data_IF_172183276908
#
_entry.id   IF_172183276908
#
_cell.length_a   1.000
_cell.length_b   1.000
_cell.length_c   1.000
_cell.angle_alpha   90.00
_cell.angle_beta   90.00
_cell.angle_gamma   90.00
#
_symmetry.space_group_name_H-M   'P 1'
#
loop_
_entity.id
_entity.type
_entity.pdbx_description
1 polymer ?
#
# COMPACT_ATOMS: atom_id res chain seq x y z
N UNK A 1 26.22 -11.41 -20.29
CA UNK A 1 26.52 -10.27 -19.79
C UNK A 1 25.74 -9.88 -18.46
N UNK A 2 26.07 -10.05 -16.64
CA UNK A 2 25.38 -9.63 -15.83
C UNK A 2 25.63 -8.41 -15.20
N UNK A 3 24.44 -7.50 -15.29
CA UNK A 3 24.60 -5.87 -15.26
C UNK A 3 24.33 -5.76 -13.59
N UNK A 4 25.63 -5.99 -12.86
CA UNK A 4 25.25 -5.18 -11.37
C UNK A 4 24.08 -3.75 -10.90
N UNK A 5 23.34 -4.29 -10.77
CA UNK A 5 22.27 -3.28 -9.97
C UNK A 5 23.05 -2.72 -8.72
N UNK A 6 23.59 -1.66 -8.82
CA UNK A 6 24.28 -0.87 -7.47
C UNK A 6 23.09 -0.30 -6.35
N UNK A 7 22.92 -0.65 -5.53
CA UNK A 7 21.84 -0.55 -4.43
C UNK A 7 22.71 1.01 -4.03
N UNK A 8 22.50 2.10 -4.64
CA UNK A 8 22.72 3.62 -3.83
C UNK A 8 21.26 3.86 -3.72
N UNK A 9 21.08 4.41 -1.91
CA UNK A 9 20.56 5.57 -1.12
C UNK A 9 19.33 5.43 -0.97
N UNK A 10 18.90 4.67 0.13
CA UNK A 10 17.90 5.13 0.86
C UNK A 10 17.12 6.36 1.44
N UNK A 11 16.32 6.76 0.53
CA UNK A 11 15.89 8.39 1.40
C UNK A 11 14.34 8.15 1.66
N UNK A 12 14.38 8.04 3.25
CA UNK A 12 12.91 7.98 3.55
C UNK A 12 12.21 9.27 3.30
N UNK A 13 11.33 9.22 2.27
CA UNK A 13 10.64 10.10 1.88
C UNK A 13 9.38 9.94 3.00
N UNK A 14 9.02 10.82 3.82
CA UNK A 14 8.15 10.95 4.82
C UNK A 14 7.27 11.74 4.26
N UNK A 15 6.06 11.35 3.35
CA UNK A 15 5.04 12.71 3.16
C UNK A 15 3.60 12.83 3.82
N UNK A 16 3.74 14.11 4.50
CA UNK A 16 2.75 14.71 5.30
C UNK A 16 1.45 15.03 4.69
N UNK A 17 0.63 14.58 5.67
CA UNK A 17 -1.01 13.99 5.06
C UNK A 17 -1.57 15.27 5.12
N UNK A 18 -2.30 15.70 3.97
CA UNK A 18 -3.12 16.80 3.89
C UNK A 18 -4.87 16.32 3.71
N UNK A 19 -5.53 16.59 5.23
CA UNK A 19 -7.03 15.87 5.24
C UNK A 19 -7.74 17.42 4.41
N UNK A 20 -8.09 16.74 3.18
CA UNK A 20 -9.08 17.73 2.61
C UNK A 20 -10.62 17.13 3.02
N UNK A 21 -11.23 18.14 3.54
CA UNK A 21 -12.82 17.66 4.33
C UNK A 21 -13.52 18.88 3.32
N UNK A 22 -14.68 18.02 2.45
CA UNK A 22 -15.11 19.01 1.83
C UNK A 22 -16.72 18.47 2.49
N UNK A 23 -17.57 19.52 2.58
CA UNK A 23 -18.85 19.37 2.72
C UNK A 23 -19.74 19.81 1.99
N UNK A 24 -20.52 19.25 1.68
CA UNK A 24 -22.30 19.52 1.40
C UNK A 24 -22.98 18.72 1.16
N UNK A 25 -24.55 18.68 1.02
CA UNK A 25 -25.93 18.15 1.62
C UNK A 25 -26.60 17.25 0.86
N UNK A 26 -26.85 15.93 2.17
CA UNK A 26 -27.69 15.28 1.60
C UNK A 26 -28.46 14.56 -0.28
N UNK A 27 -28.40 13.89 -0.64
CA UNK A 27 -28.83 12.75 -1.00
C UNK A 27 -28.37 11.59 0.10
N UNK A 28 -29.24 10.36 0.28
CA UNK A 28 -28.88 9.67 0.71
C UNK A 28 -28.10 8.32 -0.42
N UNK A 29 -26.73 9.24 -0.61
CA UNK A 29 -25.78 7.98 -0.76
C UNK A 29 -25.30 7.33 0.21
N UNK A 30 -24.93 5.89 0.01
CA UNK A 30 -24.39 5.29 1.09
C UNK A 30 -23.25 5.84 1.79
N UNK A 31 -22.86 5.92 2.75
CA UNK A 31 -21.69 6.67 3.72
C UNK A 31 -21.00 6.36 2.96
N UNK A 32 -19.24 7.22 2.55
CA UNK A 32 -18.20 6.44 2.16
C UNK A 32 -17.32 6.76 3.29
N UNK A 33 -17.23 5.96 3.81
CA UNK A 33 -15.94 5.61 4.77
C UNK A 33 -14.76 5.43 4.02
N UNK A 34 -13.60 6.32 5.34
CA UNK A 34 -11.86 6.27 4.62
C UNK A 34 -11.90 5.02 5.74
N UNK A 35 -11.08 4.10 5.40
CA UNK A 35 -9.96 3.44 5.94
C UNK A 35 -8.69 3.42 5.94
N UNK A 36 -7.91 3.45 6.74
CA UNK A 36 -6.41 3.69 6.92
C UNK A 36 -5.94 2.58 7.38
N UNK A 37 -4.68 2.07 6.54
CA UNK A 37 -4.21 0.46 6.86
C UNK A 37 -2.78 0.84 6.99
N UNK A 38 -2.00 0.12 7.58
CA UNK A 38 -0.70 0.09 7.97
C UNK A 38 -0.31 -1.29 7.88
N UNK A 39 0.75 -1.51 6.94
CA UNK A 39 1.76 -2.75 6.41
C UNK A 39 3.07 -3.05 6.65
N UNK A 40 3.20 -4.18 7.21
CA UNK A 40 4.90 -4.72 6.81
C UNK A 40 4.82 -5.18 5.70
N UNK A 41 5.80 -5.78 4.89
CA UNK A 41 5.73 -6.24 4.19
C UNK A 41 7.82 -6.58 3.57
N UNK A 42 7.80 -7.84 2.80
CA UNK A 42 8.93 -8.56 2.74
C UNK A 42 8.76 -8.13 0.75
N UNK A 43 10.38 -7.91 0.16
CA UNK A 43 10.05 -8.38 -1.10
C UNK A 43 11.09 -9.39 -1.44
N UNK A 44 10.83 -10.24 -2.63
CA UNK A 44 11.47 -11.17 -2.65
C UNK A 44 11.90 -11.20 -4.46
N UNK A 45 13.41 -11.51 -4.71
CA UNK A 45 13.92 -11.96 -6.54
C UNK A 45 13.95 -13.11 -6.13
N UNK A 46 13.67 -14.00 -6.92
CA UNK A 46 13.86 -15.59 -7.05
C UNK A 46 13.76 -16.28 -6.17
N UNK A 47 12.71 -16.27 -5.05
CA UNK A 47 12.63 -17.08 -3.85
C UNK A 47 13.48 -16.38 -2.56
N UNK A 48 14.30 -15.43 -3.24
CA UNK A 48 15.48 -15.23 -1.96
C UNK A 48 14.33 -13.37 -1.40
N UNK A 49 14.89 -13.25 0.13
CA UNK A 49 14.47 -12.01 0.43
C UNK A 49 15.52 -11.35 -0.31
N UNK A 50 15.10 -9.93 -0.71
CA UNK A 50 15.67 -9.00 -1.16
C UNK A 50 15.62 -7.16 -0.28
N UNK A 51 14.39 -7.72 0.39
CA UNK A 51 13.75 -5.74 1.02
C UNK A 51 13.14 -6.47 1.99
N UNK A 52 12.80 -5.41 2.81
CA UNK A 52 11.83 -5.34 4.04
C UNK A 52 11.66 -3.67 4.24
N UNK A 53 9.80 -3.27 4.04
CA UNK A 53 9.40 -2.28 4.26
C UNK A 53 8.27 -2.00 4.97
N UNK A 54 7.42 -0.84 5.06
CA UNK A 54 6.61 -0.11 5.41
C UNK A 54 5.57 1.05 4.79
N UNK A 55 4.33 0.72 4.76
CA UNK A 55 3.67 1.30 3.87
C UNK A 55 2.31 1.85 4.72
N UNK A 56 1.55 3.05 4.93
CA UNK A 56 0.41 3.47 4.53
C UNK A 56 -0.14 3.77 3.62
N UNK A 57 -2.02 3.15 3.67
CA UNK A 57 -2.61 3.46 2.84
C UNK A 57 -3.95 3.48 3.13
N UNK A 58 -4.39 4.12 2.25
CA UNK A 58 -6.38 4.93 2.61
C UNK A 58 -6.87 4.08 1.67
N UNK A 59 -8.02 3.78 1.83
CA UNK A 59 -9.55 3.21 1.00
C UNK A 59 -10.88 3.82 1.42
N UNK A 60 -11.41 4.04 0.83
CA UNK A 60 -12.62 5.02 0.26
C UNK A 60 -13.74 3.80 0.01
N UNK A 61 -14.18 3.22 1.27
CA UNK A 61 -15.19 2.01 1.12
C UNK A 61 -16.73 3.15 1.03
N UNK A 62 -17.08 2.29 -0.17
CA UNK A 62 -18.79 3.13 -0.64
C UNK A 62 -19.72 1.88 -0.56
N UNK A 63 -20.83 2.33 0.80
CA UNK A 63 -22.49 1.38 0.54
C UNK A 63 -21.79 -0.25 0.59
N UNK A 64 -20.79 -0.61 1.48
CA UNK A 64 -20.72 -1.93 1.77
C UNK A 64 -19.52 -2.67 2.47
N UNK A 65 -19.26 -3.74 2.27
CA UNK A 65 -18.04 -4.70 3.06
C UNK A 65 -16.63 -4.05 1.88
N UNK A 66 -15.65 -4.23 2.82
CA UNK A 66 -14.50 -3.81 2.12
C UNK A 66 -14.00 -5.17 1.35
N UNK A 67 -13.58 -5.00 0.36
CA UNK A 67 -13.04 -6.18 -0.46
C UNK A 67 -11.72 -6.34 0.05
N UNK A 68 -11.52 -7.32 0.73
CA UNK A 68 -10.26 -8.03 1.13
C UNK A 68 -9.34 -8.30 0.41
N UNK A 69 -9.63 -8.97 -0.69
CA UNK A 69 -9.02 -9.64 -1.68
C UNK A 69 -8.22 -7.83 -2.56
N UNK A 70 -8.94 -7.15 -3.27
CA UNK A 70 -8.70 -5.83 -3.49
C UNK A 70 -7.88 -5.33 -2.66
N UNK A 71 -8.07 -5.40 -1.07
CA UNK A 71 -7.19 -4.35 -0.59
C UNK A 71 -5.46 -4.80 -0.92
N UNK A 72 -5.94 -6.12 -0.44
CA UNK A 72 -4.39 -7.33 0.01
C UNK A 72 -3.58 -6.75 -1.52
N UNK A 73 -4.12 -6.68 -2.80
CA UNK A 73 -3.63 -6.88 -4.20
C UNK A 73 -3.23 -5.23 -4.07
N UNK A 74 -3.71 -3.92 -4.06
CA UNK A 74 -3.26 -2.91 -4.01
C UNK A 74 -2.21 -2.36 -3.05
N UNK A 75 -2.36 -2.84 -1.60
CA UNK A 75 -1.41 -3.07 -1.11
C UNK A 75 0.18 -3.26 -1.32
N UNK A 76 -0.19 -4.96 -2.10
CA UNK A 76 1.25 -5.68 -2.93
C UNK A 76 1.46 -4.54 -3.77
N UNK A 77 0.92 -4.28 -4.77
CA UNK A 77 1.02 -3.11 -5.92
C UNK A 77 1.53 -2.21 -5.53
N UNK A 78 1.39 -1.07 -4.31
CA UNK A 78 2.08 0.01 -4.28
C UNK A 78 3.59 -0.37 -3.88
N UNK A 79 3.72 -1.34 -2.71
CA UNK A 79 5.16 -1.58 -2.17
C UNK A 79 5.86 -2.05 -3.09
N UNK A 80 5.57 -2.87 -4.51
CA UNK A 80 6.14 -3.22 -5.57
C UNK A 80 6.83 -2.63 -6.29
N UNK A 81 5.51 -1.22 -6.77
CA UNK A 81 6.02 0.02 -7.58
C UNK A 81 7.04 0.81 -6.70
N UNK A 82 7.19 0.50 -5.48
CA UNK A 82 7.79 1.40 -4.58
C UNK A 82 9.82 1.04 -5.24
N UNK A 83 9.77 -0.12 -5.50
CA UNK A 83 11.30 -0.77 -5.49
C UNK A 83 11.00 -1.31 -7.02
N UNK A 84 10.42 -1.47 -7.50
CA UNK A 84 10.32 -1.89 -9.03
C UNK A 84 10.60 -3.23 -9.23
N UNK A 85 9.57 -4.14 -8.38
CA UNK A 85 8.93 -5.24 -8.43
C UNK A 85 7.89 -5.44 -8.83
N UNK A 86 7.25 -6.70 -8.68
CA UNK A 86 6.09 -7.48 -9.24
C UNK A 86 5.08 -7.63 -8.20
N UNK A 87 3.92 -7.42 -8.14
CA UNK A 87 3.09 -7.50 -6.61
C UNK A 87 3.16 -8.96 -5.96
N UNK A 88 3.49 -10.11 -6.97
CA UNK A 88 3.54 -11.13 -6.60
C UNK A 88 4.93 -11.65 -5.71
N UNK A 89 5.66 -10.86 -6.08
CA UNK A 89 7.26 -10.87 -5.53
C UNK A 89 7.09 -9.95 -4.06
N UNK A 90 5.73 -9.42 -3.28
CA UNK A 90 6.03 -8.76 -2.37
C UNK A 90 4.91 -9.47 -1.23
N UNK A 91 5.27 -10.46 0.01
CA UNK A 91 4.65 -10.79 0.58
C UNK A 91 4.05 -9.84 1.82
N UNK A 92 3.17 -9.83 2.26
CA UNK A 92 2.38 -9.40 3.58
C UNK A 92 3.02 -9.77 4.69
N UNK A 93 3.40 -8.85 5.82
CA UNK A 93 3.64 -10.04 7.08
C UNK A 93 2.94 -9.62 8.45
N UNK A 94 2.32 -8.18 7.75
CA UNK A 94 1.30 -7.41 8.68
C UNK A 94 0.67 -6.75 8.14
N UNK A 95 -0.86 -6.75 8.97
CA UNK A 95 -1.31 -5.20 7.92
C UNK A 95 -2.14 -4.96 9.01
N UNK A 96 -2.63 -3.77 9.77
CA UNK A 96 -3.06 -3.41 11.02
C UNK A 96 -4.70 -2.07 9.95
N UNK A 97 -5.31 -1.76 10.45
CA UNK A 97 -6.16 -1.35 10.49
C UNK A 97 -5.73 -0.19 11.34
N UNK A 98 -5.72 1.06 11.28
CA UNK A 98 -5.75 2.45 12.17
C UNK A 98 -6.91 2.79 12.29
#
# INVERSE_FOLDING_TARGET
MARRAICSGWRSRWNIWAARRSRAMSTSEPESRQLHYFVDYEGYCDGRPVLWGQLAHSVDVRGGELDAAGLVYALRRRAAEVHGLEAGQIRLCQVTRL
#
